data_IF_958463258137
#
_entry.id   IF_958463258137
#
_cell.length_a   1.000
_cell.length_b   1.000
_cell.length_c   1.000
_cell.angle_alpha   90.00
_cell.angle_beta   90.00
_cell.angle_gamma   90.00
#
_symmetry.space_group_name_H-M   'P 1'
#
loop_
_entity.id
_entity.type
_entity.pdbx_description
1 polymer ?
#
# COMPACT_ATOMS: atom_id res chain seq x y z
N UNK A 1 -21.86 14.10 -3.17
CA UNK A 1 -20.34 13.93 -2.57
C UNK A 1 -19.94 12.23 -3.71
N UNK A 2 -19.83 13.00 -5.36
CA UNK A 2 -18.78 12.02 -5.93
C UNK A 2 -17.30 12.73 -6.28
N UNK A 3 -17.09 13.70 -5.74
CA UNK A 3 -15.86 14.47 -6.30
C UNK A 3 -14.62 13.85 -5.36
N UNK A 4 -14.90 12.33 -4.14
CA UNK A 4 -13.04 12.69 -3.52
C UNK A 4 -13.18 11.19 -3.41
N UNK A 5 -13.98 10.48 -4.42
CA UNK A 5 -13.19 9.30 -5.06
C UNK A 5 -12.21 9.59 -6.19
N UNK A 6 -12.54 10.38 -6.86
CA UNK A 6 -11.21 10.52 -8.37
C UNK A 6 -10.09 11.18 -7.60
N UNK A 7 -9.93 11.76 -6.50
CA UNK A 7 -8.57 11.84 -5.84
C UNK A 7 -7.63 10.85 -5.41
N UNK A 8 -8.22 9.22 -4.81
CA UNK A 8 -7.81 8.87 -4.67
C UNK A 8 -6.72 8.20 -5.62
N UNK A 9 -7.17 8.37 -6.93
CA UNK A 9 -6.21 7.89 -8.25
C UNK A 9 -5.12 8.99 -8.62
N UNK A 10 -5.25 10.39 -7.71
CA UNK A 10 -4.06 10.99 -7.58
C UNK A 10 -3.10 11.17 -6.78
N UNK A 11 -3.07 11.36 -5.79
CA UNK A 11 -2.69 11.94 -4.92
C UNK A 11 -1.03 11.20 -4.03
N UNK A 12 -1.29 9.82 -4.46
CA UNK A 12 -0.46 9.01 -4.18
C UNK A 12 1.10 9.36 -4.68
N UNK A 13 1.02 10.04 -5.95
CA UNK A 13 2.36 10.23 -6.86
C UNK A 13 3.30 11.52 -6.30
N UNK A 14 2.33 12.44 -6.19
CA UNK A 14 2.52 13.86 -5.88
C UNK A 14 2.94 14.51 -5.15
N UNK A 15 2.71 13.93 -3.34
CA UNK A 15 3.24 14.15 -2.30
C UNK A 15 2.27 13.42 -1.48
N UNK A 16 2.83 12.85 -0.48
CA UNK A 16 1.71 12.77 0.99
C UNK A 16 2.97 12.50 2.22
N UNK A 17 2.66 12.48 3.43
CA UNK A 17 2.92 12.59 4.32
C UNK A 17 3.63 10.65 5.06
N UNK A 18 4.83 10.76 4.67
CA UNK A 18 5.51 9.54 4.66
C UNK A 18 5.23 9.06 6.24
N UNK A 19 5.23 9.98 7.03
CA UNK A 19 5.33 9.15 8.26
C UNK A 19 3.97 8.59 8.71
N UNK A 20 2.54 8.96 7.67
CA UNK A 20 1.59 7.89 7.59
C UNK A 20 1.92 6.61 7.78
N UNK A 21 2.68 5.99 6.91
CA UNK A 21 3.37 4.73 6.48
C UNK A 21 3.59 3.99 7.58
N UNK A 22 3.67 4.57 9.22
CA UNK A 22 3.86 3.88 9.92
C UNK A 22 2.62 4.10 11.10
N UNK A 23 2.05 2.79 10.95
CA UNK A 23 1.24 2.50 11.60
C UNK A 23 1.35 2.31 12.84
N UNK A 24 0.46 2.25 13.83
CA UNK A 24 0.76 2.26 15.20
C UNK A 24 1.42 0.47 15.74
N UNK A 25 2.48 0.75 16.20
CA UNK A 25 2.88 -0.47 16.79
C UNK A 25 4.28 -1.39 15.63
N UNK A 26 4.65 -0.31 14.78
CA UNK A 26 5.25 -0.51 14.02
C UNK A 26 6.43 0.91 14.18
N UNK A 27 7.50 0.13 13.43
CA UNK A 27 8.55 0.76 13.85
C UNK A 27 8.71 1.11 11.97
N UNK A 28 10.26 2.11 11.80
CA UNK A 28 10.41 2.69 10.21
C UNK A 28 11.54 1.26 9.34
N UNK A 29 11.60 0.10 10.49
CA UNK A 29 12.52 -0.87 10.01
C UNK A 29 11.44 -2.04 9.66
N UNK A 30 10.33 -2.35 10.25
CA UNK A 30 9.21 -2.88 10.11
C UNK A 30 7.92 -2.25 9.00
N UNK A 31 8.02 -0.86 8.43
CA UNK A 31 7.45 -0.52 8.10
C UNK A 31 8.23 -0.33 6.58
N UNK A 32 9.31 -0.04 6.44
CA UNK A 32 10.16 -0.69 4.91
C UNK A 32 10.22 -2.28 4.57
N UNK A 33 10.13 -3.26 5.57
CA UNK A 33 10.21 -4.60 5.74
C UNK A 33 8.27 -5.01 4.73
N UNK A 34 7.89 -4.09 5.41
CA UNK A 34 6.18 -4.35 4.94
C UNK A 34 6.18 -3.82 3.53
N UNK A 35 6.60 -2.86 3.36
CA UNK A 35 6.52 -2.02 1.31
C UNK A 35 7.88 -3.19 0.73
N UNK A 36 8.26 -3.34 1.03
CA UNK A 36 9.12 -4.50 0.71
C UNK A 36 8.60 -5.44 -0.15
N UNK A 37 7.85 -6.50 1.17
CA UNK A 37 7.01 -7.44 0.37
C UNK A 37 5.89 -7.69 0.01
N UNK A 38 4.99 -6.17 -0.19
CA UNK A 38 4.23 -5.93 -0.65
C UNK A 38 4.80 -5.94 -2.03
N UNK A 39 5.59 -5.16 -2.36
CA UNK A 39 5.78 -4.83 -4.24
C UNK A 39 6.60 -6.10 -4.63
N UNK A 40 7.04 -6.77 -3.76
CA UNK A 40 7.49 -7.97 -4.28
C UNK A 40 6.77 -8.74 -5.10
N UNK A 41 5.24 -9.37 -3.48
CA UNK A 41 4.28 -9.92 -4.01
C UNK A 41 3.67 -9.26 -5.40
N UNK A 42 3.25 -7.81 -5.18
CA UNK A 42 2.49 -7.01 -6.37
C UNK A 42 3.03 -7.50 -7.48
N UNK A 43 4.47 -6.96 -7.75
CA UNK A 43 5.24 -7.27 -9.22
C UNK A 43 5.08 -8.13 -9.75
N UNK A 44 5.60 -9.77 -8.70
CA UNK A 44 4.84 -10.75 -9.17
C UNK A 44 3.67 -11.94 -9.54
N UNK A 45 2.68 -10.40 -9.47
CA UNK A 45 0.98 -11.07 -9.78
C UNK A 45 0.62 -10.71 -10.86
N UNK A 46 0.21 -11.94 -11.41
CA UNK A 46 -0.60 -11.95 -13.13
C UNK A 46 -1.87 -11.48 -13.11
N UNK A 47 -2.49 -12.07 -12.20
CA UNK A 47 -4.28 -11.84 -11.82
C UNK A 47 -3.97 -10.85 -10.75
N UNK A 48 -4.42 -9.73 -11.18
CA UNK A 48 -4.97 -8.76 -10.30
C UNK A 48 -6.61 -8.39 -9.49
N UNK A 49 -7.32 -9.29 -9.26
CA UNK A 49 -8.22 -9.45 -8.71
C UNK A 49 -8.27 -8.83 -7.60
N UNK A 50 -9.31 -8.25 -6.93
CA UNK A 50 -9.77 -7.68 -5.46
C UNK A 50 -9.17 -9.25 -4.53
N UNK A 51 -10.03 -10.55 -4.98
CA UNK A 51 -10.12 -11.51 -3.97
C UNK A 51 -8.38 -11.83 -3.94
N UNK A 52 -7.76 -12.33 -4.77
CA UNK A 52 -6.14 -12.79 -5.17
C UNK A 52 -5.16 -11.89 -4.51
N UNK A 53 -5.81 -10.70 -4.63
CA UNK A 53 -5.07 -9.69 -4.13
C UNK A 53 -4.86 -9.77 -2.22
N UNK A 54 -6.03 -9.86 -2.10
CA UNK A 54 -6.34 -10.24 -0.24
C UNK A 54 -5.65 -11.20 0.42
N UNK A 55 -6.53 -12.44 -0.66
CA UNK A 55 -5.53 -13.91 -0.25
C UNK A 55 -3.91 -13.97 -0.45
N UNK A 56 -3.19 -13.41 -1.07
CA UNK A 56 -1.39 -13.31 -1.36
C UNK A 56 -1.01 -12.47 -0.40
N UNK A 57 -1.63 -11.27 -0.03
CA UNK A 57 -1.19 -10.11 0.61
C UNK A 57 -1.75 -10.20 2.03
N UNK A 58 -2.76 -11.27 2.41
CA UNK A 58 -3.04 -11.24 3.85
C UNK A 58 -1.40 -12.61 4.57
N UNK A 59 -1.26 -13.66 3.48
CA UNK A 59 -0.34 -14.17 4.00
C UNK A 59 1.05 -13.43 4.54
N UNK A 60 1.08 -12.66 3.39
CA UNK A 60 3.06 -12.08 3.40
C UNK A 60 2.86 -11.14 4.77
N UNK A 61 1.29 -10.80 5.17
CA UNK A 61 1.36 -9.53 6.41
C UNK A 61 1.67 -10.94 7.73
N UNK A 62 1.13 -11.89 7.42
CA UNK A 62 1.27 -13.12 8.67
C UNK A 62 2.82 -13.08 8.74
N UNK A 63 3.45 -13.68 7.48
CA UNK A 63 4.66 -13.71 7.67
C UNK A 63 5.52 -13.06 8.37
N UNK A 64 4.96 -11.41 8.14
CA UNK A 64 5.94 -10.17 9.10
C UNK A 64 5.44 -10.17 10.23
N UNK A 65 4.67 -11.34 10.58
CA UNK A 65 3.64 -11.09 12.05
C UNK A 65 3.26 -9.89 12.39
N UNK A 66 2.51 -9.54 11.11
CA UNK A 66 1.84 -7.95 10.80
C UNK A 66 0.61 -8.65 11.09
N UNK A 67 -0.09 -7.95 12.24
CA UNK A 67 -1.79 -7.64 12.05
C UNK A 67 -2.23 -7.02 10.77
N UNK A 68 -3.52 -7.32 10.02
CA UNK A 68 -4.38 -6.62 9.20
C UNK A 68 -3.97 -5.36 9.08
N UNK A 69 -4.18 -4.63 10.34
CA UNK A 69 -4.24 -3.28 10.31
C UNK A 69 -3.35 -2.51 9.68
N UNK A 70 -2.32 -3.05 10.48
CA UNK A 70 -0.70 -2.71 10.12
C UNK A 70 -0.43 -2.63 8.60
N UNK A 71 -0.37 -3.82 8.33
CA UNK A 71 0.05 -4.50 6.95
C UNK A 71 -0.84 -3.33 5.51
N UNK A 72 -1.99 -3.70 5.64
CA UNK A 72 -3.03 -3.19 4.80
C UNK A 72 -3.45 -1.30 5.48
N UNK A 73 -2.96 -1.05 6.22
CA UNK A 73 -2.57 0.29 6.91
C UNK A 73 -1.30 0.46 5.39
N UNK A 74 -0.33 0.28 5.94
CA UNK A 74 0.82 0.45 5.17
C UNK A 74 0.30 0.98 3.31
N UNK A 75 0.03 -0.68 2.94
CA UNK A 75 -0.29 -0.73 1.37
C UNK A 75 -1.04 0.49 1.28
N UNK A 76 -2.25 0.59 2.15
CA UNK A 76 -3.23 2.16 1.42
C UNK A 76 -2.86 3.12 1.60
N UNK A 77 -1.55 3.81 2.07
CA UNK A 77 -0.92 4.48 2.33
C UNK A 77 0.02 4.87 1.34
N UNK A 78 0.47 3.60 1.15
CA UNK A 78 1.50 3.45 -0.02
C UNK A 78 0.83 4.05 -1.43
N UNK A 79 -0.26 3.15 -1.33
CA UNK A 79 -1.21 3.06 -2.62
C UNK A 79 -2.04 4.52 -3.30
N UNK A 80 -2.20 5.31 -2.31
CA UNK A 80 -3.16 5.98 -2.03
C UNK A 80 -3.21 7.43 -1.34
N UNK A 81 -1.99 7.42 -0.95
CA UNK A 81 -1.44 8.45 0.10
C UNK A 81 -2.06 9.12 0.99
N UNK A 82 -3.49 7.87 1.33
CA UNK A 82 -4.33 8.73 2.66
C UNK A 82 -4.38 7.28 3.73
N UNK A 83 -4.69 7.49 4.34
CA UNK A 83 -4.98 6.64 5.67
C UNK A 83 -6.41 5.69 5.70
N UNK A 84 -7.09 6.24 4.87
CA UNK A 84 -8.69 6.04 4.54
C UNK A 84 -8.61 6.46 3.01
N UNK A 85 -9.46 4.90 2.58
CA UNK A 85 -9.95 4.71 0.96
C UNK A 85 -11.27 4.17 1.56
N UNK A 86 -12.00 4.00 -0.14
CA UNK A 86 -12.61 2.80 -0.29
C UNK A 86 -12.27 1.64 -0.45
N UNK A 87 -12.67 0.41 -0.43
CA UNK A 87 -11.93 -1.17 0.57
C UNK A 87 -10.58 -1.07 -0.36
N UNK A 88 -9.97 -1.59 0.23
CA UNK A 88 -8.53 -1.41 -0.42
C UNK A 88 -8.46 -1.88 -1.58
N UNK A 89 -8.32 -3.32 -1.59
CA UNK A 89 -8.12 -4.34 -2.46
C UNK A 89 -9.19 -4.16 -3.59
N UNK A 90 -10.70 -3.31 -3.85
CA UNK A 90 -11.29 -3.08 -4.98
C UNK A 90 -10.48 -2.02 -5.25
N UNK A 91 -10.19 -1.24 -4.32
CA UNK A 91 -9.13 0.40 -5.20
C UNK A 91 -7.63 -0.31 -5.86
N UNK A 92 -6.90 -1.42 -5.24
CA UNK A 92 -5.79 -1.88 -5.93
C UNK A 92 -6.58 -2.27 -7.12
N UNK A 93 -7.25 -3.12 -7.34
CA UNK A 93 -7.56 -3.96 -8.74
C UNK A 93 -8.38 -2.78 -9.43
N UNK A 94 -8.70 -1.74 -9.57
CA UNK A 94 -9.27 -0.57 -9.93
C UNK A 94 -7.73 0.49 -10.56
N UNK A 95 -7.00 0.64 -9.57
CA UNK A 95 -5.76 1.31 -10.04
C UNK A 95 -5.41 0.45 -10.88
N UNK A 96 -5.29 -1.18 -10.73
CA UNK A 96 -4.40 -2.20 -11.79
C UNK A 96 -2.72 -1.82 -11.03
N UNK A 97 -2.45 -3.07 -11.67
CA UNK A 97 -1.06 -3.39 -11.59
C UNK A 97 -0.10 -2.55 -11.51
N UNK A 98 0.27 -1.53 -12.64
CA UNK A 98 1.58 -1.22 -12.85
C UNK A 98 1.46 0.38 -11.99
N UNK A 99 0.23 0.86 -11.96
CA UNK A 99 -0.34 1.52 -11.27
C UNK A 99 0.25 1.61 -9.39
N UNK A 100 -0.04 0.51 -9.15
CA UNK A 100 0.01 0.04 -7.67
C UNK A 100 1.18 0.01 -7.47
N UNK A 101 2.30 -0.68 -8.27
CA UNK A 101 3.65 -1.47 -8.31
C UNK A 101 4.15 -0.05 -8.03
N UNK A 102 4.15 0.87 -9.09
CA UNK A 102 4.37 2.33 -8.93
C UNK A 102 4.53 3.47 -8.02
N UNK A 103 3.36 2.83 -7.39
CA UNK A 103 3.07 3.64 -6.07
C UNK A 103 3.98 3.36 -5.02
N UNK A 104 3.79 2.10 -4.69
CA UNK A 104 4.51 0.96 -3.87
C UNK A 104 6.13 1.54 -4.10
N UNK A 105 6.60 1.55 -5.17
CA UNK A 105 7.88 2.02 -5.12
C UNK A 105 8.47 3.09 -4.93
N UNK A 106 7.30 4.08 -5.44
CA UNK A 106 7.68 5.72 -4.60
C UNK A 106 7.51 5.52 -3.25
N UNK A 107 6.82 5.07 -2.79
CA UNK A 107 6.39 5.20 -1.21
C UNK A 107 8.03 4.50 -0.59
N UNK A 108 8.42 3.93 -1.48
CA UNK A 108 9.75 3.27 -0.96
C UNK A 108 10.95 4.18 -0.90
N UNK A 109 10.73 4.70 -1.69
CA UNK A 109 12.35 5.97 -1.71
C UNK A 109 11.99 6.80 -1.23
N UNK A 110 10.28 7.70 -1.41
CA UNK A 110 10.40 8.46 -0.28
C UNK A 110 10.88 8.16 1.00
N UNK A 111 9.77 7.10 1.62
CA UNK A 111 10.60 6.69 2.87
C UNK A 111 11.59 6.75 3.60
N UNK A 112 12.54 5.88 2.70
CA UNK A 112 13.81 5.42 2.78
C UNK A 112 14.64 7.18 2.66
N UNK A 113 14.08 7.61 2.25
CA UNK A 113 15.30 9.12 1.99
C UNK A 113 14.76 10.17 3.07
N UNK A 114 13.38 9.91 3.58
CA UNK A 114 12.87 10.55 5.15
C UNK A 114 14.18 10.41 6.35
N UNK A 115 15.19 9.85 6.34
CA UNK A 115 15.60 9.37 7.52
C UNK A 115 16.81 10.19 7.72
#
# INVERSE_FOLDING_TARGET
DSADITSYFFQANEEFDTETLVQKGMDRDTTLSALKAALADLSGMDDFEHGKLEELLTVTGEKLSLSRRQFFGVLRVAATGRAVSPPLFETLEVLGKDRTVSRVKNAIQRFSAAG
#
